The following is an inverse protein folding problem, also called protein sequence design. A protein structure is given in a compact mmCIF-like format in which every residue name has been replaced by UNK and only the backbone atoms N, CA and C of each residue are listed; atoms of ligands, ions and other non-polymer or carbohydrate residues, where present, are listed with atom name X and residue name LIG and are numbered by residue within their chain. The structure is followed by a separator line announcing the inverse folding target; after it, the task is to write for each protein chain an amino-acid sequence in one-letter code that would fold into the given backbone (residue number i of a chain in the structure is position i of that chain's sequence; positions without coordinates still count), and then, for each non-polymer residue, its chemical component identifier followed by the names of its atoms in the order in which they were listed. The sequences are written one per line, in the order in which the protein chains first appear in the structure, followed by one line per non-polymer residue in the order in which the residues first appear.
data_IF_546294495785
#
_entry.id   IF_546294495785
#
_cell.length_a   1.000
_cell.length_b   1.000
_cell.length_c   1.000
_cell.angle_alpha   90.00
_cell.angle_beta   90.00
_cell.angle_gamma   90.00
#
_symmetry.space_group_name_H-M   'P 1'
#
loop_
_entity.id
_entity.type
_entity.pdbx_description
1 polymer ?
#
# COMPACT_ATOMS: atom_id res chain seq x y z
N UNK A 1 20.95 -7.65 38.54
CA UNK A 1 20.97 -7.15 37.27
C UNK A 1 20.36 -8.29 36.60
N UNK A 2 18.80 -7.71 36.30
CA UNK A 2 18.18 -8.97 36.11
C UNK A 2 16.97 -8.72 34.22
N UNK A 3 17.29 -9.40 33.79
CA UNK A 3 17.04 -9.42 32.24
C UNK A 3 15.82 -9.70 32.10
N UNK A 4 15.08 -8.72 31.35
CA UNK A 4 14.25 -8.02 30.95
C UNK A 4 13.39 -9.14 29.57
N UNK A 5 12.19 -9.57 30.06
CA UNK A 5 11.49 -10.35 28.75
C UNK A 5 11.06 -8.96 28.12
N UNK A 6 11.42 -9.64 26.55
CA UNK A 6 10.73 -8.74 25.75
C UNK A 6 9.28 -9.34 25.15
N UNK A 7 8.46 -8.39 24.52
CA UNK A 7 6.68 -8.98 24.90
C UNK A 7 6.71 -8.95 23.37
N UNK A 8 7.00 -10.45 22.18
CA UNK A 8 6.48 -10.73 21.26
C UNK A 8 4.95 -11.21 20.86
N UNK A 9 4.54 -9.80 21.29
CA UNK A 9 3.38 -9.92 20.58
C UNK A 9 2.85 -9.40 18.66
N UNK A 10 3.77 -9.24 18.19
CA UNK A 10 3.30 -8.37 17.20
C UNK A 10 4.22 -9.17 16.04
N UNK A 11 4.25 -10.14 15.78
CA UNK A 11 5.14 -10.74 14.64
C UNK A 11 4.88 -12.57 14.50
N UNK A 12 3.75 -12.25 13.70
CA UNK A 12 3.35 -13.77 12.83
C UNK A 12 1.94 -14.18 11.99
N UNK A 13 1.55 -13.28 11.18
CA UNK A 13 0.53 -13.41 10.64
C UNK A 13 0.63 -13.68 8.83
N UNK A 14 1.48 -14.23 8.41
CA UNK A 14 1.11 -14.85 6.90
C UNK A 14 1.41 -16.08 7.20
N UNK A 15 0.11 -17.03 7.32
CA UNK A 15 0.04 -18.05 7.09
C UNK A 15 -1.37 -18.37 7.33
N UNK A 16 -2.13 -18.56 6.24
CA UNK A 16 -3.85 -18.72 5.62
C UNK A 16 -4.97 -18.73 6.34
N UNK A 17 -5.39 -17.77 5.93
CA UNK A 17 -6.73 -17.34 6.91
C UNK A 17 -7.93 -18.20 5.80
N UNK A 18 -8.55 -19.18 6.15
CA UNK A 18 -9.78 -19.77 5.58
C UNK A 18 -11.03 -19.29 6.82
N UNK A 19 -12.24 -19.06 5.31
CA UNK A 19 -13.20 -18.77 6.27
C UNK A 19 -13.94 -19.69 7.22
N UNK A 20 -13.75 -19.07 8.57
CA UNK A 20 -14.59 -19.38 9.93
C UNK A 20 -13.27 -19.02 10.86
N UNK A 21 -12.47 -18.19 10.98
CA UNK A 21 -11.95 -17.76 12.08
C UNK A 21 -12.72 -16.21 12.57
N UNK A 22 -12.97 -16.65 14.16
CA UNK A 22 -13.73 -15.71 15.48
C UNK A 22 -13.24 -14.52 15.07
N UNK A 23 -14.12 -13.73 14.66
CA UNK A 23 -13.58 -11.94 15.29
C UNK A 23 -12.43 -11.87 16.01
N UNK A 24 -11.64 -10.85 16.01
CA UNK A 24 -10.30 -10.53 16.92
C UNK A 24 -11.83 -9.48 17.78
N UNK A 25 -12.07 -10.10 19.16
CA UNK A 25 -12.57 -9.18 19.44
C UNK A 25 -11.48 -7.12 20.14
N UNK A 26 -12.02 -6.95 19.65
CA UNK A 26 -11.26 -5.04 20.17
C UNK A 26 -12.06 -3.85 20.51
N UNK A 27 -12.64 -3.91 21.69
CA UNK A 27 -13.18 -3.27 22.39
C UNK A 27 -12.65 -1.64 22.33
N UNK A 28 -13.38 -0.53 22.26
CA UNK A 28 -13.01 0.67 22.70
C UNK A 28 -13.70 1.32 23.83
N UNK A 29 -12.65 1.23 24.64
CA UNK A 29 -13.27 2.42 26.11
C UNK A 29 -13.23 4.03 25.17
N UNK A 30 -14.85 4.50 25.24
CA UNK A 30 -14.63 5.58 24.68
C UNK A 30 -15.38 6.77 25.73
N UNK A 31 -13.75 7.79 26.70
CA UNK A 31 -14.24 8.65 27.50
C UNK A 31 -14.49 9.65 26.99
N UNK A 32 -15.73 10.66 27.65
CA UNK A 32 -15.98 11.63 27.14
C UNK A 32 -15.42 12.92 28.06
N UNK A 33 -15.04 14.00 27.53
CA UNK A 33 -13.99 14.74 28.46
C UNK A 33 -14.50 15.79 28.70
N UNK A 34 -14.75 16.61 29.45
CA UNK A 34 -14.76 18.40 30.00
C UNK A 34 -13.73 18.70 30.37
N UNK A 35 -13.19 20.11 30.45
CA UNK A 35 -12.44 20.60 30.69
C UNK A 35 -12.51 21.43 31.76
N UNK A 36 -12.50 21.78 33.34
CA UNK A 36 -12.58 22.37 34.09
C UNK A 36 -13.67 23.57 34.00
N UNK A 37 -12.95 24.66 32.80
CA UNK A 37 -13.92 25.96 32.75
C UNK A 37 -14.66 25.78 31.36
N UNK A 38 -15.13 24.70 30.88
CA UNK A 38 -16.14 24.19 30.29
C UNK A 38 -16.88 22.99 30.49
N UNK A 39 -18.04 23.83 31.05
CA UNK A 39 -19.07 22.29 31.66
C UNK A 39 -20.23 21.67 30.72
N UNK A 40 -19.89 22.36 29.47
CA UNK A 40 -21.09 22.06 28.17
C UNK A 40 -20.85 20.60 28.35
N UNK A 41 -22.38 19.82 27.95
CA UNK A 41 -22.39 18.69 27.77
C UNK A 41 -23.09 18.42 26.34
N UNK A 42 -22.51 18.39 24.80
CA UNK A 42 -23.18 18.53 24.02
C UNK A 42 -24.09 17.49 23.73
N UNK A 43 -25.28 18.14 22.62
CA UNK A 43 -26.00 16.48 22.16
C UNK A 43 -27.43 16.24 23.47
N UNK A 44 -27.33 17.00 24.56
CA UNK A 44 -28.16 17.00 25.82
C UNK A 44 -27.65 16.19 26.89
N UNK A 45 -28.54 16.35 28.08
CA UNK A 45 -28.24 15.08 29.30
C UNK A 45 -27.98 14.32 29.07
N UNK A 46 -27.08 13.35 28.96
CA UNK A 46 -26.69 11.96 28.84
C UNK A 46 -25.69 11.26 27.78
N UNK A 47 -25.43 10.49 28.04
CA UNK A 47 -24.50 9.51 26.74
C UNK A 47 -24.50 9.52 25.45
N UNK A 48 -25.87 9.04 25.22
CA UNK A 48 -27.17 8.02 24.18
C UNK A 48 -26.60 8.72 22.87
N UNK A 49 -26.51 9.77 22.47
CA UNK A 49 -25.74 9.90 20.70
C UNK A 49 -24.42 9.62 20.94
N UNK A 50 -23.50 9.22 22.11
CA UNK A 50 -22.32 8.66 21.85
C UNK A 50 -21.98 6.80 21.90
N UNK A 51 -23.18 6.82 22.69
CA UNK A 51 -23.74 5.30 22.80
C UNK A 51 -23.78 4.91 21.52
N UNK A 52 -25.02 5.33 20.82
CA UNK A 52 -25.09 5.21 19.45
C UNK A 52 -24.66 5.16 18.07
N UNK A 53 -23.43 6.02 18.91
CA UNK A 53 -22.04 6.09 17.89
C UNK A 53 -21.25 5.13 18.03
N UNK A 54 -20.79 4.72 19.23
CA UNK A 54 -19.61 4.08 19.34
C UNK A 54 -19.81 2.46 20.04
N UNK A 55 -21.41 2.21 20.05
CA UNK A 55 -21.51 0.54 20.88
C UNK A 55 -22.75 0.46 19.64
N UNK A 56 -22.90 -1.26 20.18
CA UNK A 56 -23.95 -1.96 19.77
C UNK A 56 -25.35 -1.18 20.12
N UNK A 57 -24.86 -0.78 20.86
CA UNK A 57 -26.69 0.06 21.16
C UNK A 57 -27.46 0.69 20.04
N UNK A 58 -26.34 1.07 18.93
CA UNK A 58 -26.80 2.10 17.50
C UNK A 58 -26.38 1.06 16.51
N UNK A 59 -26.55 -0.26 16.75
CA UNK A 59 -26.49 -1.38 15.44
C UNK A 59 -27.22 -0.69 14.05
N UNK A 60 -26.97 -0.49 12.97
CA UNK A 60 -27.59 0.03 11.78
C UNK A 60 -27.64 1.04 11.85
N UNK A 61 -27.15 1.77 12.15
CA UNK A 61 -27.26 3.11 12.00
C UNK A 61 -25.73 3.93 11.79
N UNK A 62 -24.82 3.56 11.01
CA UNK A 62 -23.54 3.94 10.35
C UNK A 62 -22.76 4.40 11.68
N UNK A 63 -22.80 3.76 12.75
CA UNK A 63 -21.84 3.93 13.73
C UNK A 63 -20.83 2.94 13.80
N UNK A 64 -19.42 2.89 14.65
CA UNK A 64 -18.25 2.28 14.48
C UNK A 64 -18.12 1.21 14.54
N UNK A 65 -19.62 0.76 15.26
CA UNK A 65 -19.52 -0.80 15.34
C UNK A 65 -19.87 -1.27 13.75
N UNK A 66 -21.21 -0.72 13.08
CA UNK A 66 -21.32 -0.79 12.15
C UNK A 66 -20.18 -0.82 10.97
N UNK A 67 -19.30 0.35 10.69
CA UNK A 67 -18.18 0.78 9.90
C UNK A 67 -17.63 -0.65 10.28
N UNK A 68 -16.57 -0.73 11.17
CA UNK A 68 -15.28 -2.00 11.56
C UNK A 68 -16.19 -3.05 11.44
N UNK A 69 -17.26 -3.17 11.57
CA UNK A 69 -17.78 -4.70 10.87
C UNK A 69 -17.99 -4.75 9.23
N UNK A 70 -17.94 -3.81 8.94
CA UNK A 70 -17.95 -3.42 6.98
C UNK A 70 -16.98 -3.66 6.21
N UNK A 71 -15.86 -2.82 7.21
CA UNK A 71 -14.69 -2.34 6.30
C UNK A 71 -13.31 -3.36 6.99
N UNK A 72 -13.84 -4.04 8.26
CA UNK A 72 -13.05 -5.44 8.69
C UNK A 72 -13.31 -6.55 7.59
N UNK A 73 -14.16 -7.20 6.78
CA UNK A 73 -15.23 -8.18 6.84
C UNK A 73 -15.30 -9.35 7.63
N UNK A 74 -15.85 -8.01 8.68
CA UNK A 74 -16.13 -9.06 10.45
C UNK A 74 -14.95 -9.58 10.83
N UNK A 75 -13.79 -9.30 10.40
CA UNK A 75 -12.16 -9.71 11.26
C UNK A 75 -11.99 -9.24 12.49
N UNK A 76 -12.43 -7.62 12.58
CA UNK A 76 -12.89 -7.39 13.94
C UNK A 76 -14.30 -7.03 14.30
N UNK A 77 -14.43 -7.17 16.02
CA UNK A 77 -15.63 -6.54 16.42
C UNK A 77 -15.68 -5.94 17.86
N UNK A 78 -16.14 -4.54 17.44
CA UNK A 78 -16.12 -3.83 18.71
C UNK A 78 -17.34 -3.70 19.52
N UNK A 79 -18.20 -5.08 19.76
CA UNK A 79 -19.39 -5.17 20.15
C UNK A 79 -19.33 -4.47 21.77
N UNK A 80 -17.87 -4.80 22.17
CA UNK A 80 -18.03 -4.97 23.34
C UNK A 80 -17.69 -3.90 23.72
N UNK A 81 -17.25 -2.78 22.90
CA UNK A 81 -17.09 -1.61 23.03
C UNK A 81 -18.08 -0.20 24.34
N UNK A 82 -17.37 0.22 25.35
CA UNK A 82 -18.33 1.27 26.01
C UNK A 82 -18.16 2.60 26.18
N UNK A 83 -19.19 3.17 26.25
CA UNK A 83 -19.05 4.85 26.83
C UNK A 83 -19.06 5.00 27.90
N UNK A 84 -18.05 6.00 28.90
CA UNK A 84 -17.90 6.02 29.65
C UNK A 84 -17.97 8.06 29.87
N UNK A 85 -18.71 7.86 30.95
CA UNK A 85 -19.44 9.66 31.26
C UNK A 85 -18.77 10.62 30.84
N UNK A 86 -19.07 11.61 31.61
CA UNK A 86 -18.33 13.11 31.31
C UNK A 86 -17.73 13.68 32.47
N UNK A 87 -16.69 12.95 32.45
CA UNK A 87 -15.34 13.40 33.40
C UNK A 87 -14.85 14.52 33.19
N UNK A 88 -14.95 15.49 34.42
CA UNK A 88 -14.34 16.91 34.68
C UNK A 88 -13.04 16.57 34.87
N UNK A 89 -12.14 17.14 33.81
CA UNK A 89 -10.89 17.12 33.76
C UNK A 89 -10.24 18.45 35.02
N UNK A 90 -9.57 17.96 35.77
CA UNK A 90 -9.01 19.40 36.32
C UNK A 90 -8.05 20.13 35.76
N UNK A 91 -7.93 20.59 34.48
CA UNK A 91 -7.37 21.61 33.88
C UNK A 91 -8.13 22.51 33.37
N UNK A 92 -7.58 23.47 32.60
CA UNK A 92 -8.78 24.28 31.95
C UNK A 92 -7.88 23.73 30.42
N UNK A 93 -8.99 24.33 29.69
CA UNK A 93 -9.01 24.62 28.05
C UNK A 93 -7.66 24.53 27.34
N UNK A 94 -7.01 25.60 28.11
CA UNK A 94 -5.64 26.56 28.04
C UNK A 94 -4.52 25.41 28.98
N UNK A 95 -4.45 24.64 29.43
CA UNK A 95 -3.72 24.02 29.64
C UNK A 95 -3.06 23.00 28.62
N UNK A 96 -4.22 22.63 27.17
CA UNK A 96 -3.81 21.72 26.14
C UNK A 96 -2.86 22.80 25.24
N UNK A 97 -1.67 22.37 25.00
CA UNK A 97 -0.88 23.15 24.36
C UNK A 97 -0.40 22.48 22.77
N UNK A 98 -0.87 21.44 22.10
CA UNK A 98 -1.28 20.70 21.07
C UNK A 98 -2.23 21.02 20.19
N UNK A 99 -2.45 20.92 18.71
CA UNK A 99 -3.45 20.84 18.26
C UNK A 99 -2.93 20.26 16.81
N UNK A 100 -3.72 19.33 16.13
CA UNK A 100 -3.31 18.93 14.87
C UNK A 100 -2.22 18.33 14.62
N UNK A 101 -1.55 18.68 13.59
CA UNK A 101 -0.30 17.96 13.50
C UNK A 101 1.20 18.66 14.62
N UNK A 102 0.70 19.23 15.38
CA UNK A 102 1.29 19.29 16.49
C UNK A 102 1.31 18.80 18.23
N UNK A 103 1.52 17.63 17.97
CA UNK A 103 1.56 16.41 19.03
C UNK A 103 1.80 16.93 20.80
N UNK A 104 2.13 18.33 21.25
CA UNK A 104 2.22 18.57 22.22
C UNK A 104 1.27 18.45 22.74
N UNK A 105 1.43 18.01 24.16
CA UNK A 105 0.25 18.36 25.11
C UNK A 105 -0.77 17.00 24.91
N UNK A 106 -0.63 16.36 23.57
CA UNK A 106 -1.57 14.94 22.76
C UNK A 106 -1.39 13.63 24.53
N UNK A 107 -0.31 13.80 24.78
CA UNK A 107 0.11 12.46 25.66
C UNK A 107 -0.81 12.85 26.70
N UNK A 108 -0.53 14.31 27.34
CA UNK A 108 -0.91 14.63 28.49
C UNK A 108 -2.53 14.99 28.84
N UNK A 109 -3.44 15.39 27.61
CA UNK A 109 -4.30 14.98 27.14
C UNK A 109 -5.14 13.77 27.37
N UNK A 110 -4.62 12.78 26.59
CA UNK A 110 -4.71 10.91 26.89
C UNK A 110 -4.29 10.59 28.67
N UNK A 111 -3.67 10.77 29.27
CA UNK A 111 -3.09 10.97 30.38
C UNK A 111 -4.05 12.01 31.96
N UNK A 112 -4.94 13.01 31.24
CA UNK A 112 -5.63 12.95 31.72
C UNK A 112 -6.91 12.81 32.07
N UNK A 113 -7.32 12.32 31.05
CA UNK A 113 -8.62 11.44 30.86
C UNK A 113 -8.46 10.08 31.29
N UNK A 114 -7.16 9.62 31.04
CA UNK A 114 -7.08 8.14 31.95
C UNK A 114 -7.53 8.12 33.37
N UNK A 115 -6.50 9.49 33.98
CA UNK A 115 -6.64 9.55 35.56
C UNK A 115 -8.23 10.01 36.08
N UNK A 116 -8.81 10.74 34.81
CA UNK A 116 -10.03 10.91 35.28
C UNK A 116 -11.24 9.36 35.60
N UNK A 117 -10.61 8.70 34.68
CA UNK A 117 -11.50 7.35 34.88
C UNK A 117 -10.77 7.14 35.80
N UNK A 118 -9.81 6.59 35.55
CA UNK A 118 -9.37 5.88 37.24
C UNK A 118 -9.99 6.66 38.59
N UNK A 119 -9.87 7.47 38.83
CA UNK A 119 -10.54 8.40 39.99
C UNK A 119 -12.11 8.36 39.95
N UNK A 120 -12.76 8.21 39.16
CA UNK A 120 -13.92 7.71 39.20
C UNK A 120 -14.52 6.06 39.20
N UNK A 121 -12.91 4.97 39.41
CA UNK A 121 -12.86 3.74 39.17
C UNK A 121 -13.23 3.09 38.47
N UNK A 122 -13.22 3.59 37.14
CA UNK A 122 -13.43 2.54 35.92
C UNK A 122 -12.13 2.02 35.38
N UNK A 123 -12.40 0.86 34.99
CA UNK A 123 -11.11 -0.19 34.93
C UNK A 123 -11.13 -0.03 32.85
N UNK A 124 -10.36 -0.16 32.23
CA UNK A 124 -10.27 0.67 31.01
C UNK A 124 -9.04 -0.74 30.64
N UNK A 125 -8.70 -1.54 31.34
CA UNK A 125 -7.72 -2.36 31.05
C UNK A 125 -8.34 -3.47 29.79
N UNK A 126 -9.56 -3.82 30.05
CA UNK A 126 -9.89 -4.86 29.02
C UNK A 126 -10.57 -4.30 27.72
N UNK A 127 -9.98 -2.56 27.66
CA UNK A 127 -10.10 -2.19 26.16
C UNK A 127 -8.92 -2.68 25.15
N UNK A 128 -9.44 -2.68 24.04
CA UNK A 128 -8.03 -2.72 22.84
C UNK A 128 -7.76 -1.28 22.71
N UNK A 129 -8.42 -0.33 22.94
CA UNK A 129 -7.92 1.08 22.67
C UNK A 129 -8.91 2.13 23.34
N UNK A 130 -8.68 3.75 22.89
CA UNK A 130 -9.63 5.00 24.09
C UNK A 130 -9.38 5.65 22.85
N UNK A 131 -10.65 5.94 23.51
CA UNK A 131 -11.06 7.26 22.45
C UNK A 131 -11.11 8.13 23.25
N UNK A 132 -10.92 9.29 23.47
CA UNK A 132 -10.80 10.30 24.15
C UNK A 132 -11.44 11.98 23.40
N UNK A 133 -12.45 11.90 23.50
CA UNK A 133 -13.47 12.65 22.98
C UNK A 133 -14.16 14.36 24.20
N UNK A 134 -13.62 15.44 23.51
CA UNK A 134 -13.31 16.14 24.23
C UNK A 134 -14.64 17.00 24.22
N UNK A 135 -15.33 18.09 24.97
CA UNK A 135 -16.49 18.71 24.75
C UNK A 135 -16.29 19.97 23.87
N UNK A 136 -14.87 20.11 23.66
CA UNK A 136 -14.48 21.46 23.07
C UNK A 136 -13.30 20.98 22.14
N UNK A 137 -13.54 22.08 21.21
CA UNK A 137 -12.35 21.28 20.24
C UNK A 137 -10.58 21.69 20.73
N UNK A 138 -10.23 20.53 20.42
CA UNK A 138 -8.88 20.44 21.18
C UNK A 138 -8.18 19.42 20.33
N UNK A 139 -8.33 18.41 19.78
CA UNK A 139 -7.57 17.60 18.82
C UNK A 139 -7.64 16.85 18.12
N UNK A 140 -7.11 16.50 16.94
CA UNK A 140 -7.86 15.32 15.86
C UNK A 140 -6.24 14.29 15.81
N UNK A 141 -6.47 13.03 16.02
CA UNK A 141 -5.10 11.92 15.80
C UNK A 141 -5.69 10.71 16.39
N UNK A 142 -5.27 9.73 15.62
CA UNK A 142 -5.64 8.22 15.89
C UNK A 142 -3.59 7.64 15.70
N UNK A 143 -4.01 6.66 16.71
CA UNK A 143 -2.28 6.26 16.05
C UNK A 143 -2.69 5.11 18.05
N UNK A 144 -1.71 3.85 17.45
CA UNK A 144 -1.22 2.78 19.06
C UNK A 144 -2.03 3.04 20.17
N UNK A 145 -3.38 2.73 19.26
CA UNK A 145 -4.42 2.08 20.23
C UNK A 145 -4.84 3.10 20.61
N UNK A 146 -4.87 4.72 20.74
CA UNK A 146 -5.53 5.96 21.31
C UNK A 146 -6.28 6.58 19.72
N UNK A 147 -7.23 7.24 20.31
CA UNK A 147 -7.97 8.14 19.51
C UNK A 147 -8.08 9.59 20.20
N UNK A 148 -8.15 10.53 19.57
CA UNK A 148 -8.32 11.91 20.56
C UNK A 148 -9.57 12.70 19.09
N UNK A 149 -10.73 12.90 19.56
CA UNK A 149 -11.59 13.75 18.63
C UNK A 149 -11.76 14.93 19.91
N UNK A 150 -12.58 15.49 18.91
CA UNK A 150 -13.94 16.56 19.74
C UNK A 150 -14.96 16.90 19.20
N UNK A 151 -15.68 17.63 19.70
CA UNK A 151 -17.53 18.22 19.35
C UNK A 151 -17.29 19.20 18.44
N UNK A 152 -16.32 19.66 18.21
CA UNK A 152 -16.12 21.31 17.30
C UNK A 152 -16.67 20.60 15.72
N UNK A 153 -16.91 21.71 15.34
CA UNK A 153 -17.58 21.71 13.71
C UNK A 153 -16.51 22.52 13.15
N UNK A 154 -15.96 22.30 11.82
CA UNK A 154 -14.60 22.55 11.06
C UNK A 154 -15.52 23.52 10.69
N UNK A 155 -14.98 24.58 10.72
CA UNK A 155 -15.82 26.19 10.50
C UNK A 155 -15.44 26.37 8.89
N UNK A 156 -14.52 25.71 7.81
CA UNK A 156 -14.80 26.07 6.21
C UNK A 156 -15.11 24.94 5.84
N UNK A 157 -16.16 23.74 6.53
CA UNK A 157 -16.82 22.82 5.48
C UNK A 157 -18.35 21.93 6.39
N UNK A 158 -18.58 22.42 8.16
CA UNK A 158 -19.66 22.35 9.12
C UNK A 158 -19.42 21.23 9.66
N UNK A 159 -18.42 20.20 9.41
CA UNK A 159 -18.20 18.85 9.72
C UNK A 159 -17.68 18.89 10.74
N UNK A 160 -18.49 17.87 12.15
CA UNK A 160 -17.84 17.40 12.67
C UNK A 160 -16.68 16.85 13.61
N UNK A 161 -15.49 17.35 14.29
CA UNK A 161 -14.47 15.88 14.42
C UNK A 161 -14.98 14.58 14.62
N UNK A 162 -15.92 14.55 15.22
CA UNK A 162 -16.92 13.10 15.83
C UNK A 162 -17.61 12.77 14.86
N UNK A 163 -17.69 13.05 13.99
CA UNK A 163 -17.93 12.83 12.24
C UNK A 163 -17.73 11.35 12.23
N UNK A 164 -18.67 10.17 12.02
CA UNK A 164 -18.07 8.94 11.25
C UNK A 164 -16.88 8.58 10.48
N UNK A 165 -16.45 9.24 9.07
CA UNK A 165 -16.26 9.55 8.51
C UNK A 165 -14.63 9.73 8.83
N UNK A 166 -14.66 10.95 10.31
CA UNK A 166 -13.51 11.35 10.99
C UNK A 166 -12.77 10.20 11.50
N UNK A 167 -13.61 9.55 12.45
CA UNK A 167 -13.71 8.51 13.69
C UNK A 167 -13.11 7.40 13.02
N UNK A 168 -13.82 7.00 11.70
CA UNK A 168 -13.33 6.13 11.06
C UNK A 168 -11.72 6.50 10.73
N UNK A 169 -11.30 6.91 10.09
CA UNK A 169 -9.52 7.30 9.63
C UNK A 169 -8.94 7.08 10.93
N UNK A 170 -9.55 7.34 12.36
CA UNK A 170 -8.67 8.14 13.64
C UNK A 170 -8.91 7.01 14.25
N UNK A 171 -9.70 6.12 14.34
CA UNK A 171 -9.75 4.62 14.40
C UNK A 171 -8.37 3.91 13.36
N UNK A 172 -8.92 4.10 12.79
CA UNK A 172 -8.46 3.26 11.60
C UNK A 172 -6.32 3.33 11.67
N UNK A 173 -6.13 4.30 12.45
CA UNK A 173 -4.35 4.60 11.98
C UNK A 173 -4.13 4.01 13.94
N UNK A 174 -5.29 3.81 14.72
CA UNK A 174 -5.04 2.71 15.95
C UNK A 174 -4.80 1.04 15.26
N UNK A 175 -5.03 0.54 14.28
CA UNK A 175 -4.90 -0.44 13.62
C UNK A 175 -3.65 -0.71 12.72
N UNK A 176 -3.18 0.45 12.61
CA UNK A 176 -2.21 0.38 11.73
C UNK A 176 -2.54 0.79 10.47
N UNK A 177 -3.05 1.24 10.12
CA UNK A 177 -3.37 1.96 8.68
C UNK A 177 -2.78 3.67 8.50
N UNK A 178 -2.35 3.50 7.20
CA UNK A 178 -1.64 4.82 7.14
C UNK A 178 -2.44 5.82 6.12
N UNK A 179 -2.39 7.47 6.15
CA UNK A 179 -3.02 7.64 4.44
C UNK A 179 -2.85 7.06 3.52
N UNK A 180 -3.92 7.26 2.76
CA UNK A 180 -4.20 6.75 1.45
C UNK A 180 -3.64 8.12 0.27
N UNK A 181 -3.24 7.16 -0.92
CA UNK A 181 -2.45 8.07 -1.81
C UNK A 181 -3.12 7.80 -3.43
N UNK A 182 -2.34 8.90 -4.18
CA UNK A 182 -2.71 8.80 -5.84
C UNK A 182 -1.25 8.00 -5.83
N UNK A 183 -0.85 7.74 -7.44
CA UNK A 183 0.51 7.57 -7.88
C UNK A 183 0.66 8.53 -8.34
N UNK A 184 -0.12 9.34 -8.88
CA UNK A 184 0.75 10.73 -9.32
C UNK A 184 1.52 11.92 -8.52
N UNK A 185 1.12 11.72 -7.55
CA UNK A 185 2.06 12.76 -6.32
C UNK A 185 2.79 12.29 -4.87
N UNK A 186 2.21 11.24 -4.41
CA UNK A 186 2.75 10.25 -3.29
C UNK A 186 2.71 10.91 -2.28
N UNK A 187 1.46 11.97 -2.20
CA UNK A 187 1.23 12.73 -1.23
C UNK A 187 0.13 12.47 -0.18
N UNK A 188 -0.01 12.07 0.74
CA UNK A 188 -1.33 11.97 1.67
C UNK A 188 -2.90 12.26 1.26
N UNK A 189 -3.47 11.87 1.70
CA UNK A 189 -4.85 12.26 1.18
C UNK A 189 -5.27 12.69 -0.24
N UNK A 190 -5.20 11.86 -0.79
CA UNK A 190 -4.91 12.23 -2.39
C UNK A 190 -6.31 11.06 -2.95
N UNK A 191 -6.34 10.04 -2.71
CA UNK A 191 -7.37 8.73 -2.84
C UNK A 191 -8.66 9.17 -2.49
N UNK A 192 -9.38 10.05 -3.36
CA UNK A 192 -11.26 10.22 -2.97
C UNK A 192 -11.67 9.03 -2.44
N UNK A 193 -11.41 7.89 -3.00
CA UNK A 193 -12.13 6.34 -2.26
C UNK A 193 -12.39 5.72 -1.48
N UNK A 194 -11.19 6.13 -0.24
CA UNK A 194 -10.92 6.06 0.63
C UNK A 194 -10.85 6.71 1.97
N UNK A 195 -11.23 6.20 3.16
CA UNK A 195 -11.60 6.96 3.72
C UNK A 195 -10.20 7.56 4.78
N UNK A 196 -9.07 6.54 4.84
CA UNK A 196 -7.76 7.32 5.23
C UNK A 196 -7.36 9.00 4.26
N UNK A 197 -8.39 9.22 3.46
CA UNK A 197 -7.86 10.27 3.03
C UNK A 197 -9.42 11.34 3.25
N UNK A 198 -9.87 11.58 4.17
CA UNK A 198 -11.05 12.10 5.05
C UNK A 198 -10.84 13.35 4.67
N UNK A 199 -9.92 14.15 4.50
CA UNK A 199 -9.69 15.75 4.40
C UNK A 199 -10.02 15.86 3.01
N UNK A 200 -10.12 14.87 1.96
CA UNK A 200 -10.40 14.99 0.94
C UNK A 200 -11.53 14.16 -0.24
N UNK A 201 -11.86 12.91 0.92
CA UNK A 201 -12.37 11.93 0.27
C UNK A 201 -14.08 12.53 0.06
N UNK A 202 -15.01 11.28 -0.82
CA UNK A 202 -16.03 11.61 -1.31
C UNK A 202 -16.96 10.78 -0.52
N UNK A 203 -17.52 11.79 0.85
CA UNK A 203 -18.22 11.30 2.08
C UNK A 203 -19.60 11.81 1.43
N UNK A 204 -20.97 11.16 2.19
CA UNK A 204 -22.19 11.86 2.14
C UNK A 204 -22.47 12.40 3.73
N UNK A 205 -23.57 13.08 3.60
CA UNK A 205 -24.45 13.34 4.93
C UNK A 205 -24.99 11.84 5.14
N UNK A 206 -24.51 11.81 6.65
CA UNK A 206 -24.83 10.81 7.81
C UNK A 206 -26.57 10.74 7.67
N UNK A 207 -27.02 9.64 7.38
CA UNK A 207 -28.37 9.15 6.99
C UNK A 207 -29.30 9.09 8.74
N UNK A 208 -28.61 9.23 9.91
CA UNK A 208 -29.35 9.08 10.81
C UNK A 208 -29.04 10.61 11.51
N UNK A 209 -27.96 10.81 11.69
CA UNK A 209 -27.61 12.21 12.52
C UNK A 209 -27.74 13.35 11.33
N UNK A 210 -28.69 13.81 10.88
CA UNK A 210 -29.12 14.48 10.11
C UNK A 210 -29.04 16.36 10.06
N UNK A 211 -28.54 16.85 11.20
CA UNK A 211 -28.34 18.28 12.10
C UNK A 211 -27.43 18.85 10.63
N UNK A 212 -27.89 20.43 10.32
CA UNK A 212 -27.25 20.89 9.68
C UNK A 212 -26.37 22.32 10.17
N UNK A 213 -25.39 22.94 9.93
CA UNK A 213 -25.10 23.38 10.36
C UNK A 213 -25.56 24.98 10.17
N UNK A 214 -25.16 26.60 10.46
CA UNK A 214 -25.83 27.67 10.49
C UNK A 214 -26.26 28.07 8.77
N UNK A 215 -25.15 27.43 8.10
CA UNK A 215 -24.78 27.23 6.76
C UNK A 215 -25.92 26.09 5.31
N UNK A 216 -26.62 25.68 6.50
CA UNK A 216 -27.57 24.39 6.07
C UNK A 216 -26.68 23.00 5.38
N UNK A 217 -25.17 23.20 6.07
CA UNK A 217 -24.26 21.95 5.63
C UNK A 217 -24.39 20.75 6.56
N UNK A 218 -24.11 19.32 5.89
CA UNK A 218 -24.53 18.17 6.69
C UNK A 218 -23.34 18.72 7.98
N UNK A 219 -23.60 18.47 9.32
CA UNK A 219 -22.48 18.60 10.60
C UNK A 219 -22.18 16.84 10.37
N UNK A 220 -23.21 15.59 9.99
CA UNK A 220 -22.16 14.42 10.32
C UNK A 220 -22.13 13.40 8.61
N UNK A 221 -21.07 13.69 8.52
CA UNK A 221 -20.91 12.80 7.46
C UNK A 221 -20.07 11.17 7.59
N UNK A 222 -20.59 10.40 6.44
CA UNK A 222 -20.12 9.04 6.61
C UNK A 222 -19.59 8.68 5.48
N UNK A 223 -18.89 7.82 5.29
CA UNK A 223 -17.54 7.05 4.40
C UNK A 223 -16.75 8.09 3.55
N UNK A 224 -16.42 7.39 2.53
CA UNK A 224 -16.82 6.19 1.77
C UNK A 224 -15.65 5.54 2.77
N UNK A 225 -16.06 3.87 2.36
CA UNK A 225 -15.41 2.73 2.87
C UNK A 225 -13.83 2.76 3.14
N UNK A 226 -13.23 1.74 3.56
CA UNK A 226 -11.58 1.27 3.09
C UNK A 226 -11.62 1.17 1.78
N UNK A 227 -10.30 1.10 0.80
CA UNK A 227 -10.19 0.20 -0.31
C UNK A 227 -9.29 -1.10 0.29
N UNK A 228 -9.49 -2.18 -0.31
CA UNK A 228 -8.82 -3.74 -0.47
C UNK A 228 -7.66 -3.66 -0.60
N UNK A 229 -6.60 -2.50 -0.60
CA UNK A 229 -5.36 -2.51 -0.68
C UNK A 229 -5.17 -2.19 0.97
N UNK A 230 -5.81 -1.32 1.68
CA UNK A 230 -5.75 -0.75 3.18
C UNK A 230 -6.51 -2.28 3.81
N UNK A 231 -7.55 -2.76 3.49
CA UNK A 231 -8.21 -4.19 3.81
C UNK A 231 -7.41 -4.84 4.26
N UNK A 232 -6.64 -5.15 3.37
CA UNK A 232 -5.55 -6.29 3.19
C UNK A 232 -4.40 -5.91 3.96
N UNK A 233 -3.41 -4.80 4.40
CA UNK A 233 -2.53 -4.43 4.42
C UNK A 233 -2.64 -4.88 5.94
N UNK A 234 -4.02 -5.08 6.66
CA UNK A 234 -4.10 -5.31 8.45
C UNK A 234 -4.59 -6.76 8.42
N UNK A 235 -5.12 -7.43 7.30
CA UNK A 235 -5.62 -8.48 7.65
C UNK A 235 -7.17 -8.34 7.57
N UNK A 236 -7.44 -7.80 7.23
CA UNK A 236 -9.18 -7.68 7.04
C UNK A 236 -9.58 -8.33 5.82
N UNK A 237 -9.00 -7.57 4.85
CA UNK A 237 -9.80 -8.21 3.13
C UNK A 237 -9.78 -9.76 3.48
N UNK A 238 -11.25 -10.65 3.03
CA UNK A 238 -11.96 -11.59 3.02
C UNK A 238 -11.03 -12.31 1.99
N UNK A 239 -9.46 -13.27 2.49
CA UNK A 239 -9.14 -13.68 0.94
C UNK A 239 -9.99 -14.95 0.03
N UNK A 240 -10.79 -15.02 1.11
CA UNK A 240 -11.37 -16.68 0.52
C UNK A 240 -12.77 -15.83 -0.38
N UNK A 241 -12.76 -14.21 -0.85
CA UNK A 241 -13.65 -13.62 -1.77
C UNK A 241 -13.07 -13.04 -2.37
N UNK A 242 -11.55 -13.18 -2.53
CA UNK A 242 -10.19 -12.48 -3.94
C UNK A 242 -10.42 -13.42 -4.91
N UNK A 243 -10.12 -13.44 -6.20
CA UNK A 243 -9.92 -14.01 -7.43
C UNK A 243 -8.23 -13.74 -7.79
N UNK A 244 -7.97 -14.47 -8.12
CA UNK A 244 -6.06 -14.68 -7.85
C UNK A 244 -6.10 -15.13 -9.08
N UNK A 245 -5.74 -13.93 -10.37
CA UNK A 245 -4.91 -14.36 -11.85
C UNK A 245 -3.58 -15.14 -11.41
N UNK A 246 -3.79 -16.03 -12.39
CA UNK A 246 -2.47 -17.07 -12.81
C UNK A 246 -1.75 -16.11 -13.08
N UNK A 247 -0.55 -16.72 -13.28
CA UNK A 247 1.17 -16.01 -13.48
C UNK A 247 0.83 -16.40 -15.19
N UNK A 248 0.18 -16.32 -16.16
CA UNK A 248 -0.51 -16.35 -17.22
C UNK A 248 -2.09 -16.37 -17.20
N UNK A 249 -2.46 -15.40 -17.50
CA UNK A 249 -4.01 -15.32 -18.05
C UNK A 249 -4.71 -14.45 -19.05
N UNK A 250 -5.42 -14.97 -19.76
CA UNK A 250 -6.12 -14.57 -20.87
C UNK A 250 -7.54 -14.73 -21.33
N UNK A 251 -8.50 -13.33 -21.25
CA UNK A 251 -9.43 -13.24 -21.42
C UNK A 251 -10.80 -14.14 -20.78
N UNK A 252 -10.19 -14.09 -19.36
CA UNK A 252 -11.37 -14.43 -18.19
C UNK A 252 -12.00 -13.34 -17.71
N UNK A 253 -13.10 -14.02 -18.04
CA UNK A 253 -14.19 -12.80 -17.20
C UNK A 253 -14.49 -13.28 -16.07
N UNK A 254 -14.17 -12.42 -14.98
CA UNK A 254 -14.17 -12.25 -13.48
C UNK A 254 -15.84 -11.33 -13.14
N UNK A 255 -16.66 -11.90 -12.18
CA UNK A 255 -17.57 -10.92 -11.68
C UNK A 255 -17.09 -10.54 -10.31
N UNK A 256 -17.23 -9.60 -9.81
CA UNK A 256 -17.16 -8.42 -8.86
C UNK A 256 -18.05 -8.27 -8.41
N UNK A 257 -18.05 -8.46 -6.78
CA UNK A 257 -19.70 -7.52 -6.06
C UNK A 257 -18.84 -6.26 -5.47
N UNK A 258 -19.90 -5.40 -5.06
CA UNK A 258 -19.04 -4.00 -4.13
C UNK A 258 -18.08 -4.67 -2.63
N UNK A 259 -17.41 -4.16 -3.05
CA UNK A 259 -16.07 -4.25 -1.65
C UNK A 259 -16.94 -4.97 -0.55
N UNK A 260 -17.35 -3.81 0.20
CA UNK A 260 -17.97 -4.13 1.31
C UNK A 260 -19.71 -5.20 1.60
N UNK A 261 -20.05 -5.75 0.49
CA UNK A 261 -20.94 -6.37 0.47
C UNK A 261 -20.46 -7.95 0.41
N UNK A 262 -20.47 -8.32 1.63
CA UNK A 262 -20.41 -9.84 2.45
C UNK A 262 -21.17 -10.75 1.99
N UNK A 263 -22.73 -10.02 2.16
CA UNK A 263 -24.03 -10.96 2.27
C UNK A 263 -24.62 -11.00 0.51
N UNK A 264 -23.66 -10.19 -0.12
CA UNK A 264 -23.51 -11.14 -1.61
C UNK A 264 -22.97 -11.98 -1.98
N UNK A 265 -23.44 -13.17 -2.32
CA UNK A 265 -22.29 -14.04 -2.84
C UNK A 265 -21.24 -13.76 -4.57
N UNK A 266 -20.03 -14.11 -4.35
CA UNK A 266 -19.22 -13.69 -5.42
C UNK A 266 -17.93 -13.28 -5.35
N UNK A 267 -17.11 -12.64 -5.77
CA UNK A 267 -15.95 -11.97 -5.84
C UNK A 267 -16.02 -10.79 -4.82
N UNK A 268 -15.24 -10.26 -3.79
CA UNK A 268 -15.35 -9.16 -3.15
C UNK A 268 -13.86 -7.96 -4.19
N UNK A 269 -13.22 -8.68 -4.38
CA UNK A 269 -11.67 -8.29 -5.00
C UNK A 269 -11.10 -9.01 -5.83
N UNK A 270 -10.16 -8.57 -6.54
CA UNK A 270 -9.71 -9.11 -7.63
C UNK A 270 -8.26 -9.19 -7.63
N UNK A 271 -6.72 -10.05 -7.41
CA UNK A 271 -6.01 -9.30 -7.74
C UNK A 271 -4.78 -10.21 -8.87
N UNK A 272 -4.43 -8.84 -9.35
CA UNK A 272 -3.63 -9.52 -10.38
C UNK A 272 -2.05 -8.39 -10.05
N UNK A 273 -1.14 -9.42 -10.24
CA UNK A 273 0.52 -8.93 -9.57
C UNK A 273 0.26 -7.70 -8.48
N UNK A 274 0.77 -6.94 -8.46
CA UNK A 274 1.02 -5.98 -7.37
C UNK A 274 -0.50 -5.64 -6.84
N UNK A 275 -1.29 -5.31 -8.06
CA UNK A 275 -2.74 -4.98 -8.13
C UNK A 275 -3.88 -5.32 -7.28
N UNK A 276 -4.46 -5.19 -6.31
CA UNK A 276 -5.80 -5.35 -6.41
C UNK A 276 -6.93 -4.44 -6.73
N UNK A 277 -8.09 -5.30 -7.33
CA UNK A 277 -8.91 -4.25 -8.16
C UNK A 277 -10.26 -4.38 -7.10
N UNK A 278 -11.07 -3.04 -6.86
CA UNK A 278 -12.34 -3.69 -6.62
C UNK A 278 -13.83 -2.71 -7.25
N UNK A 279 -14.58 -3.00 -6.37
CA UNK A 279 -15.90 -2.99 -7.51
C UNK A 279 -16.45 -1.90 -6.34
N UNK A 280 -16.47 -0.66 -6.55
CA UNK A 280 -17.68 0.20 -5.60
C UNK A 280 -18.90 0.86 -6.08
N UNK A 281 -20.12 1.22 -5.43
CA UNK A 281 -21.43 1.38 -5.67
C UNK A 281 -21.64 2.77 -4.45
N UNK A 282 -22.56 3.82 -5.04
CA UNK A 282 -22.89 4.54 -4.08
C UNK A 282 -23.87 4.26 -3.71
N UNK A 283 -23.65 3.57 -2.41
CA UNK A 283 -24.88 2.95 -0.99
C UNK A 283 -23.76 3.31 -0.15
N UNK A 284 -24.76 3.06 1.21
CA UNK A 284 -24.12 3.19 2.24
C UNK A 284 -23.27 4.04 2.63
N UNK A 285 -21.91 3.32 3.06
CA UNK A 285 -20.40 3.98 3.07
C UNK A 285 -19.99 5.02 1.70
N UNK A 286 -20.56 3.85 0.54
CA UNK A 286 -20.17 4.75 -0.44
C UNK A 286 -21.09 5.71 -1.25
N UNK A 287 -22.16 6.30 -0.34
CA UNK A 287 -23.25 6.90 -1.31
C UNK A 287 -22.31 8.64 -1.78
N UNK A 288 -21.55 8.79 -1.26
CA UNK A 288 -20.46 9.94 -1.57
C UNK A 288 -20.15 9.80 -2.92
N UNK A 289 -19.42 8.62 -3.47
CA UNK A 289 -18.61 8.41 -4.52
C UNK A 289 -18.89 8.79 -5.83
N UNK A 290 -20.65 9.11 -6.01
CA UNK A 290 -21.10 9.18 -7.22
C UNK A 290 -21.72 8.45 -8.14
N UNK A 291 -20.94 7.70 -8.78
CA UNK A 291 -21.24 6.64 -9.67
C UNK A 291 -20.66 5.45 -9.21
N UNK A 292 -21.08 4.29 -9.75
CA UNK A 292 -20.50 3.02 -9.36
C UNK A 292 -19.33 2.73 -10.44
N UNK A 293 -18.11 2.25 -10.06
CA UNK A 293 -16.97 2.21 -10.65
C UNK A 293 -16.18 1.25 -9.81
N UNK A 294 -15.03 0.84 -10.81
CA UNK A 294 -14.31 0.09 -10.44
C UNK A 294 -13.00 0.64 -10.61
N UNK A 295 -11.79 0.58 -9.35
CA UNK A 295 -11.22 1.13 -8.90
C UNK A 295 -9.87 0.27 -8.82
N UNK A 296 -8.23 0.37 -9.04
CA UNK A 296 -7.11 -0.49 -9.08
C UNK A 296 -6.44 0.48 -8.07
N UNK A 297 -6.05 -0.11 -6.95
CA UNK A 297 -5.11 -0.28 -6.17
C UNK A 297 -3.55 -0.69 -6.07
N UNK A 298 -2.46 -0.27 -5.37
CA UNK A 298 -1.02 -1.12 -5.17
C UNK A 298 -1.07 -0.82 -3.49
N UNK A 299 -0.52 -1.21 -3.38
CA UNK A 299 0.55 -1.04 -1.88
C UNK A 299 1.91 -0.96 -1.69
N UNK A 300 2.35 -0.17 -1.24
CA UNK A 300 3.63 0.09 -0.87
C UNK A 300 4.22 0.64 0.20
N UNK A 301 5.45 0.88 0.67
CA UNK A 301 5.84 1.44 1.66
C UNK A 301 4.65 1.83 3.17
N UNK A 302 3.68 1.14 3.28
CA UNK A 302 2.84 0.96 4.27
C UNK A 302 1.10 2.02 3.60
N UNK A 303 1.44 2.69 2.47
CA UNK A 303 0.09 3.18 1.88
C UNK A 303 -0.27 2.52 1.09
N UNK A 304 -1.52 2.56 0.75
CA UNK A 304 -1.95 2.55 -0.65
C UNK A 304 -2.42 3.50 -2.06
N UNK A 305 -2.12 3.06 -3.12
CA UNK A 305 -1.85 3.83 -4.07
C UNK A 305 -2.74 4.07 -4.92
N UNK A 306 -3.94 4.79 -5.52
CA UNK A 306 -4.57 4.70 -6.56
C UNK A 306 -4.41 5.13 -7.58
N UNK A 307 -4.27 4.28 -8.65
CA UNK A 307 -4.18 3.92 -9.93
C UNK A 307 -4.90 4.81 -11.00
N UNK A 308 -4.49 5.23 -11.73
CA UNK A 308 -5.31 5.80 -13.34
C UNK A 308 -5.34 4.87 -13.93
N UNK A 309 -6.57 4.50 -14.77
CA UNK A 309 -6.79 3.98 -16.50
C UNK A 309 -6.14 4.47 -17.33
N UNK A 310 -6.09 3.79 -18.44
CA UNK A 310 -5.97 4.30 -19.70
C UNK A 310 -5.98 5.94 -20.10
N UNK A 311 -7.38 6.26 -19.77
CA UNK A 311 -8.09 7.31 -20.04
C UNK A 311 -7.66 8.70 -18.73
N UNK A 312 -6.75 8.32 -17.95
CA UNK A 312 -5.97 9.17 -17.29
C UNK A 312 -7.05 9.77 -16.05
N UNK A 313 -7.63 8.66 -15.55
CA UNK A 313 -8.68 8.45 -14.50
C UNK A 313 -8.90 7.05 -13.59
N UNK A 314 -8.71 7.65 -12.20
CA UNK A 314 -8.53 6.19 -11.90
C UNK A 314 -10.35 6.04 -11.03
N UNK A 315 -11.69 6.26 -11.97
CA UNK A 315 -12.85 5.82 -11.61
C UNK A 315 -12.72 4.96 -12.84
N UNK A 316 -12.92 3.69 -12.93
CA UNK A 316 -13.08 3.09 -14.46
C UNK A 316 -14.58 2.74 -14.74
N UNK A 317 -14.97 2.71 -15.65
CA UNK A 317 -16.23 3.21 -15.89
C UNK A 317 -16.46 1.57 -17.07
N UNK A 318 -17.37 1.28 -17.65
CA UNK A 318 -17.63 0.54 -19.39
C UNK A 318 -16.96 1.08 -19.88
N UNK A 319 -15.84 -0.39 -20.39
CA UNK A 319 -14.61 -0.06 -21.69
C UNK A 319 -13.91 0.81 -21.27
N UNK A 320 -13.54 1.12 -19.75
CA UNK A 320 -12.21 1.50 -19.48
C UNK A 320 -11.32 0.31 -19.24
N UNK A 321 -9.68 0.92 -19.51
CA UNK A 321 -8.72 0.01 -19.34
C UNK A 321 -7.96 0.37 -18.25
N UNK A 322 -7.15 -0.48 -17.14
CA UNK A 322 -6.42 -0.04 -16.64
C UNK A 322 -4.64 -1.27 -17.58
N UNK A 323 -3.64 -0.88 -17.28
CA UNK A 323 -2.85 -1.83 -18.36
C UNK A 323 -1.35 -1.03 -17.82
N UNK A 324 -0.24 -1.95 -17.10
CA UNK A 324 1.15 -1.93 -16.44
C UNK A 324 1.96 -2.73 -17.42
N UNK A 325 3.13 -2.62 -17.72
CA UNK A 325 3.85 -2.74 -18.37
C UNK A 325 3.85 -2.74 -20.22
N UNK A 326 4.66 -3.43 -20.82
CA UNK A 326 5.00 -2.99 -22.61
C UNK A 326 3.67 -3.90 -23.02
N UNK A 327 2.69 -3.94 -23.91
CA UNK A 327 2.20 -4.96 -24.02
C UNK A 327 2.80 -5.35 -25.45
N UNK A 328 3.96 -4.54 -26.37
CA UNK A 328 4.87 -5.25 -27.99
C UNK A 328 5.92 -5.56 -27.28
N UNK A 329 5.98 -6.19 -25.61
CA UNK A 329 7.54 -6.34 -25.45
C UNK A 329 7.14 -8.00 -25.05
N UNK A 330 6.88 -8.95 -25.75
CA UNK A 330 6.63 -10.23 -25.36
C UNK A 330 7.32 -11.05 -24.29
N UNK A 331 8.26 -10.93 -24.12
CA UNK A 331 9.27 -11.72 -23.20
C UNK A 331 8.65 -10.43 -21.79
N UNK A 332 8.66 -8.85 -21.97
CA UNK A 332 8.61 -8.66 -20.67
C UNK A 332 6.89 -8.97 -19.95
N UNK A 333 7.11 -8.67 -18.54
CA UNK A 333 5.51 -8.73 -17.70
C UNK A 333 4.57 -7.42 -18.69
N UNK A 334 3.33 -7.99 -18.96
CA UNK A 334 2.59 -7.47 -19.03
C UNK A 334 1.34 -7.42 -18.40
N UNK A 335 0.33 -6.67 -17.88
CA UNK A 335 -1.12 -6.74 -17.56
C UNK A 335 -2.08 -5.84 -18.05
N UNK A 336 -3.39 -6.01 -18.11
CA UNK A 336 -4.12 -5.52 -18.50
C UNK A 336 -6.09 -6.26 -17.76
N UNK A 337 -6.59 -5.43 -17.58
CA UNK A 337 -7.62 -5.18 -16.97
C UNK A 337 -8.44 -4.23 -17.52
N UNK A 338 -9.66 -5.15 -18.08
CA UNK A 338 -10.69 -4.28 -18.75
C UNK A 338 -12.18 -4.21 -18.25
N UNK A 339 -12.99 -3.34 -17.74
CA UNK A 339 -13.88 -2.91 -17.50
C UNK A 339 -15.17 -3.46 -18.57
N UNK A 340 -15.94 -4.85 -18.87
CA UNK A 340 -16.57 -5.19 -19.96
C UNK A 340 -18.14 -4.29 -19.45
N UNK A 341 -18.62 -4.71 -18.22
CA UNK A 341 -19.83 -4.35 -17.94
C UNK A 341 -20.08 -3.96 -16.42
N UNK A 342 -20.14 -2.80 -16.44
CA UNK A 342 -21.13 -2.23 -14.83
C UNK A 342 -22.90 -2.17 -14.74
N UNK A 343 -22.91 -3.31 -14.13
CA UNK A 343 -23.98 -3.31 -13.91
C UNK A 343 -24.96 -2.80 -12.11
N UNK A 344 -25.22 -1.50 -12.39
CA UNK A 344 -25.88 -0.84 -10.63
C UNK A 344 -26.78 -1.69 -10.23
N UNK A 345 -27.74 -2.45 -11.22
CA UNK A 345 -29.31 -3.37 -10.70
C UNK A 345 -28.97 -3.98 -10.17
N UNK A 346 -28.12 -5.12 -10.68
CA UNK A 346 -27.55 -6.56 -10.21
C UNK A 346 -26.44 -6.26 -8.73
N UNK A 347 -25.46 -5.26 -9.24
CA UNK A 347 -24.51 -4.68 -8.25
C UNK A 347 -23.27 -6.00 -8.50
N UNK A 348 -23.04 -5.68 -10.32
CA UNK A 348 -21.95 -6.49 -10.48
C UNK A 348 -21.35 -5.75 -11.14
N UNK A 349 -20.05 -6.06 -11.44
CA UNK A 349 -18.94 -5.46 -12.72
C UNK A 349 -18.38 -6.76 -12.98
N UNK A 350 -18.19 -6.75 -14.45
CA UNK A 350 -17.89 -7.62 -15.32
C UNK A 350 -16.54 -7.46 -15.49
N UNK A 351 -15.44 -7.89 -15.45
CA UNK A 351 -13.67 -7.38 -16.17
C UNK A 351 -13.22 -8.65 -16.72
N UNK A 352 -12.39 -8.11 -17.82
CA UNK A 352 -11.61 -9.54 -18.36
C UNK A 352 -10.30 -8.60 -18.25
N UNK A 353 -9.83 -9.81 -17.75
CA UNK A 353 -8.38 -9.82 -17.18
C UNK A 353 -7.41 -10.51 -18.09
N UNK A 354 -6.03 -9.95 -18.47
CA UNK A 354 -4.99 -10.32 -19.25
C UNK A 354 -3.83 -10.22 -18.67
N UNK A 355 -2.95 -11.27 -18.48
CA UNK A 355 -2.00 -11.37 -17.32
C UNK A 355 -0.87 -12.57 -18.05
N UNK A 356 0.54 -11.45 -18.37
CA UNK A 356 1.73 -12.32 -18.74
C UNK A 356 2.76 -12.09 -17.89
N UNK A 357 3.01 -13.08 -17.26
CA UNK A 357 4.59 -13.16 -16.27
C UNK A 357 5.16 -12.56 -17.08
N UNK A 358 7.25 -12.24 -16.52
CA UNK A 358 7.81 -11.86 -17.06
C UNK A 358 9.12 -13.23 -17.47
N UNK A 359 8.66 -13.11 -18.70
CA UNK A 359 9.41 -14.32 -19.73
C UNK A 359 11.24 -13.57 -20.16
N UNK A 360 11.65 -12.62 -19.56
CA UNK A 360 12.53 -12.18 -20.08
C UNK A 360 13.55 -12.63 -19.03
N UNK A 361 14.82 -13.61 -19.98
CA UNK A 361 15.69 -14.25 -19.38
C UNK A 361 16.04 -13.12 -18.35
N UNK A 362 16.73 -13.87 -16.95
CA UNK A 362 17.48 -13.22 -16.06
C UNK A 362 18.63 -13.80 -16.35
N UNK A 363 19.52 -13.15 -16.81
CA UNK A 363 21.05 -13.26 -17.59
C UNK A 363 21.35 -13.07 -15.87
N UNK A 364 21.72 -14.32 -15.69
CA UNK A 364 22.42 -14.56 -14.00
C UNK A 364 23.13 -15.70 -14.88
N UNK A 365 24.68 -16.40 -13.56
CA UNK A 365 25.79 -17.46 -13.99
C UNK A 365 24.70 -18.96 -14.50
N UNK A 366 23.80 -19.22 -13.94
CA UNK A 366 23.17 -20.41 -13.84
C UNK A 366 22.42 -20.95 -14.91
N UNK A 367 21.85 -19.11 -15.80
CA UNK A 367 20.83 -20.09 -16.80
C UNK A 367 21.46 -19.80 -18.05
N UNK A 368 22.12 -21.00 -18.60
CA UNK A 368 22.02 -21.00 -20.34
C UNK A 368 21.03 -21.32 -20.83
N UNK A 369 20.75 -20.13 -21.54
CA UNK A 369 19.85 -20.23 -22.57
C UNK A 369 20.36 -21.26 -23.58
N UNK A 370 20.05 -22.37 -23.39
CA UNK A 370 20.38 -23.52 -24.52
C UNK A 370 21.75 -23.85 -24.26
N UNK A 371 22.24 -24.89 -23.01
CA UNK A 371 23.11 -25.58 -23.13
C UNK A 371 23.40 -27.20 -23.32
N UNK A 372 23.98 -27.52 -23.98
CA UNK A 372 25.10 -28.76 -24.44
C UNK A 372 24.71 -28.70 -25.83
N UNK A 373 26.03 -28.87 -26.67
CA UNK A 373 27.02 -29.93 -26.44
C UNK A 373 28.49 -29.08 -26.91
N UNK A 374 29.62 -29.43 -26.64
CA UNK A 374 31.45 -29.58 -26.85
C UNK A 374 31.69 -28.41 -27.88
N UNK A 375 31.18 -27.54 -28.56
CA UNK A 375 31.44 -26.07 -28.91
C UNK A 375 31.72 -24.57 -28.08
N UNK A 376 31.42 -24.86 -27.09
CA UNK A 376 31.48 -23.24 -25.98
C UNK A 376 31.50 -21.88 -26.69
N UNK A 377 30.27 -21.65 -27.73
CA UNK A 377 29.76 -20.52 -27.86
C UNK A 377 28.75 -20.05 -26.60
N UNK A 378 28.61 -18.61 -27.06
CA UNK A 378 27.46 -18.06 -26.22
C UNK A 378 26.97 -16.95 -26.78
N UNK A 379 25.88 -16.49 -26.33
CA UNK A 379 24.81 -15.20 -26.72
C UNK A 379 24.75 -14.34 -25.73
N UNK A 380 25.19 -13.05 -26.13
CA UNK A 380 24.96 -12.10 -25.05
C UNK A 380 23.96 -10.75 -25.62
N UNK A 381 23.38 -10.40 -24.87
CA UNK A 381 22.45 -9.00 -25.04
C UNK A 381 23.15 -7.77 -24.82
N UNK A 382 23.54 -7.30 -25.77
CA UNK A 382 23.97 -5.68 -25.90
C UNK A 382 22.87 -4.65 -26.42
N UNK A 383 22.37 -3.85 -26.07
CA UNK A 383 22.06 -2.65 -26.36
C UNK A 383 20.50 -3.14 -27.01
N UNK A 384 19.81 -4.49 -26.54
CA UNK A 384 19.04 -4.83 -27.07
C UNK A 384 18.96 -5.91 -28.22
N UNK A 385 20.20 -6.08 -28.53
CA UNK A 385 20.00 -6.80 -29.91
C UNK A 385 21.14 -8.11 -29.21
N UNK A 386 20.98 -9.58 -29.61
CA UNK A 386 21.46 -10.55 -29.85
C UNK A 386 22.68 -10.82 -30.50
N UNK A 387 24.11 -10.94 -29.38
CA UNK A 387 25.24 -11.05 -30.07
C UNK A 387 25.78 -11.87 -29.61
N UNK A 388 26.01 -13.21 -31.08
CA UNK A 388 26.83 -14.59 -31.14
C UNK A 388 28.00 -14.33 -31.31
N UNK A 389 28.43 -14.79 -29.77
CA UNK A 389 30.30 -15.16 -29.56
C UNK A 389 30.61 -16.49 -29.86
N UNK A 390 31.20 -16.42 -31.20
CA UNK A 390 31.68 -17.84 -31.15
C UNK A 390 32.19 -18.80 -30.40
N UNK A 391 32.58 -20.16 -30.89
CA UNK A 391 33.39 -20.80 -29.59
C UNK A 391 34.89 -20.65 -29.91
N UNK A 392 35.37 -20.16 -28.71
CA UNK A 392 36.96 -19.97 -27.80
C UNK A 392 37.37 -18.66 -28.76
N UNK A 393 35.75 -17.41 -28.86
CA UNK A 393 36.31 -16.13 -29.01
C UNK A 393 36.95 -15.53 -27.74
N UNK A 394 38.06 -15.06 -27.66
CA UNK A 394 38.55 -13.97 -26.78
C UNK A 394 37.90 -13.33 -25.85
N UNK A 395 37.04 -12.78 -26.98
CA UNK A 395 35.55 -12.17 -26.10
C UNK A 395 34.76 -13.20 -25.08
N UNK A 396 34.97 -14.10 -25.13
CA UNK A 396 34.03 -14.98 -23.94
C UNK A 396 35.26 -15.25 -22.90
N UNK A 397 36.21 -15.07 -22.51
CA UNK A 397 37.15 -15.29 -21.49
C UNK A 397 37.23 -13.73 -21.09
N UNK A 398 37.17 -12.41 -21.62
CA UNK A 398 36.53 -11.50 -21.12
C UNK A 398 35.51 -11.42 -20.30
N UNK A 399 34.15 -11.80 -20.90
CA UNK A 399 33.15 -12.01 -20.43
C UNK A 399 33.15 -12.79 -19.17
N UNK A 400 33.68 -13.89 -18.77
CA UNK A 400 33.77 -15.01 -17.77
C UNK A 400 34.46 -14.01 -16.57
N UNK A 401 35.35 -13.60 -16.90
CA UNK A 401 36.25 -12.34 -16.27
C UNK A 401 35.60 -11.43 -15.20
N UNK A 402 34.79 -11.11 -16.27
CA UNK A 402 33.36 -9.72 -16.10
C UNK A 402 32.58 -10.53 -15.03
N UNK A 403 31.81 -11.11 -15.52
CA UNK A 403 30.98 -12.14 -13.93
C UNK A 403 31.38 -12.62 -13.07
N UNK A 404 33.38 -12.98 -13.19
CA UNK A 404 33.72 -13.81 -12.21
C UNK A 404 33.65 -12.63 -10.96
N UNK A 405 33.97 -11.71 -11.76
CA UNK A 405 34.61 -9.70 -10.63
C UNK A 405 32.98 -9.98 -9.74
N UNK A 406 31.96 -10.11 -10.72
CA UNK A 406 30.25 -9.60 -10.33
C UNK A 406 30.20 -10.44 -9.24
N UNK A 407 30.35 -11.72 -9.22
CA UNK A 407 30.01 -12.76 -8.58
C UNK A 407 31.05 -13.12 -7.03
N UNK A 408 32.43 -12.26 -7.12
CA UNK A 408 33.15 -12.20 -5.82
C UNK A 408 32.33 -11.35 -4.61
N UNK A 409 31.51 -10.30 -5.95
CA UNK A 409 31.17 -9.50 -4.32
C UNK A 409 29.98 -9.64 -3.66
N UNK A 410 29.33 -11.01 -4.41
CA UNK A 410 27.78 -11.91 -3.94
C UNK A 410 28.90 -12.99 -2.46
N UNK A 411 30.29 -13.12 -2.53
CA UNK A 411 30.62 -13.88 -1.86
C UNK A 411 30.72 -13.44 -0.04
N UNK A 412 30.38 -14.31 0.84
CA UNK A 412 30.64 -13.98 2.18
C UNK A 412 31.67 -13.91 2.72
N UNK A 413 32.79 -14.73 2.08
CA UNK A 413 33.83 -14.89 2.77
C UNK A 413 35.15 -13.77 2.08
N UNK A 414 35.68 -13.17 2.36
CA UNK A 414 36.51 -11.63 1.77
C UNK A 414 37.83 -12.77 1.68
N UNK A 415 38.43 -13.53 2.10
CA UNK A 415 39.43 -14.42 1.19
C UNK A 415 39.24 -14.81 -0.24
N UNK A 416 38.01 -15.50 -0.65
CA UNK A 416 37.36 -16.30 -1.58
C UNK A 416 36.91 -14.92 -2.41
N UNK A 417 36.82 -14.23 -2.09
CA UNK A 417 36.32 -12.74 -2.66
C UNK A 417 37.46 -12.40 -3.36
N UNK A 418 38.36 -12.33 -2.56
CA UNK A 418 39.71 -11.40 -3.03
C UNK A 418 40.50 -11.99 -4.03
N UNK A 419 40.82 -13.67 -3.73
CA UNK A 419 40.88 -14.70 -4.69
C UNK A 419 39.87 -14.79 -6.26
N UNK A 420 39.00 -15.01 -6.16
CA UNK A 420 38.30 -14.55 -7.34
C UNK A 420 38.56 -13.24 -8.24
N UNK A 421 38.30 -12.39 -7.34
CA UNK A 421 39.02 -10.97 -7.99
C UNK A 421 40.28 -10.81 -8.47
N UNK A 422 41.42 -11.42 -7.94
CA UNK A 422 42.34 -11.30 -8.46
C UNK A 422 42.98 -12.43 -9.44
N UNK A 423 42.21 -13.86 -9.73
CA UNK A 423 41.79 -14.68 -10.87
C UNK A 423 41.17 -13.71 -12.22
N UNK A 424 40.17 -13.32 -11.73
CA UNK A 424 40.06 -12.30 -12.93
C UNK A 424 40.40 -10.67 -13.75
N UNK A 425 41.06 -10.45 -12.76
CA UNK A 425 41.71 -9.22 -12.89
C UNK A 425 42.65 -9.78 -13.71
N UNK A 426 43.45 -10.75 -13.28
CA UNK A 426 44.94 -11.84 -14.31
C UNK A 426 44.33 -11.51 -15.49
N UNK A 427 43.02 -12.36 -15.80
CA UNK A 427 42.53 -12.67 -17.10
C UNK A 427 42.09 -11.35 -18.24
N UNK A 428 41.72 -10.45 -17.68
CA UNK A 428 41.52 -9.31 -18.13
C UNK A 428 42.85 -8.65 -18.53
N UNK A 429 43.86 -8.45 -17.68
CA UNK A 429 45.29 -7.77 -17.87
C UNK A 429 45.85 -8.48 -19.24
N UNK A 430 45.28 -9.83 -18.39
CA UNK A 430 46.38 -10.61 -19.72
C UNK A 430 45.91 -10.53 -21.13
N UNK A 431 44.40 -10.44 -21.69
CA UNK A 431 43.69 -10.31 -22.54
C UNK A 431 43.55 -8.83 -22.92
N UNK A 432 43.97 -7.86 -22.45
CA UNK A 432 44.26 -6.30 -23.06
C UNK A 432 45.64 -6.38 -23.56
N UNK A 433 46.55 -6.71 -22.84
CA UNK A 433 48.39 -6.95 -22.93
C UNK A 433 48.10 -7.50 -24.35
N UNK A 434 47.70 -8.89 -24.89
CA UNK A 434 47.79 -9.53 -25.93
C UNK A 434 46.86 -8.67 -26.85
N UNK A 435 45.85 -7.61 -26.75
CA UNK A 435 45.27 -7.27 -27.58
C UNK A 435 45.95 -5.72 -28.25
N UNK A 436 46.63 -5.53 -27.22
CA UNK A 436 47.62 -3.92 -27.16
C UNK A 436 48.37 -4.46 -28.56
N UNK A 437 49.33 -5.73 -27.97
CA UNK A 437 50.21 -5.98 -28.50
C UNK A 437 50.14 -6.11 -30.48
N UNK A 438 48.51 -6.82 -30.24
CA UNK A 438 48.41 -6.91 -31.69
C UNK A 438 47.97 -5.46 -32.64
N UNK A 439 47.23 -4.67 -31.89
CA UNK A 439 47.49 -3.43 -32.04
C UNK A 439 48.67 -2.77 -32.37
N UNK A 440 49.90 -2.54 -31.53
CA UNK A 440 51.10 -2.05 -31.75
C UNK A 440 51.74 -2.86 -33.00
N UNK A 441 51.71 -3.70 -32.96
CA UNK A 441 52.07 -4.35 -34.62
C UNK A 441 51.91 -4.20 -35.75
N UNK A 442 50.68 -3.13 -36.24
CA UNK A 442 50.52 -2.29 -36.61
C UNK A 442 50.74 -0.88 -37.27
N UNK A 443 51.64 -0.48 -36.05
CA UNK A 443 52.67 0.74 -36.17
C UNK A 443 54.25 0.68 -36.25
N UNK A 444 54.55 -0.45 -36.26
CA UNK A 444 55.92 -0.86 -36.55
C UNK A 444 56.41 -0.29 -38.03
N UNK A 445 57.50 0.85 -37.77
CA UNK A 445 57.98 1.11 -39.63
C UNK A 445 59.13 0.15 -40.29
N UNK A 446 58.83 -0.33 -41.28
CA UNK A 446 59.84 -1.70 -42.09
C UNK A 446 61.35 -0.47 -42.22
N UNK A 447 62.29 -1.22 -41.76
CA UNK A 447 63.70 -0.91 -41.71
C UNK A 447 64.05 -1.25 -43.56
N UNK A 448 64.34 -0.29 -44.47
CA UNK A 448 64.74 -0.74 -45.77
C UNK A 448 66.47 -0.51 -45.53
N UNK A 449 67.10 -2.05 -45.88
CA UNK A 449 68.54 -2.25 -46.11
C UNK A 449 68.79 -1.47 -47.58
N UNK A 450 69.80 -0.46 -47.67
CA UNK A 450 70.26 -0.28 -48.77
C UNK A 450 71.04 -1.30 -49.38
N UNK A 451 71.47 -1.37 -50.63
CA UNK A 451 72.87 -1.34 -51.45
C UNK A 451 73.28 -3.18 -51.93
N UNK A 452 73.33 -3.44 -53.11
CA UNK A 452 74.48 -2.81 -54.19
C UNK A 452 73.81 -3.27 -55.46
N UNK A 453 73.93 -2.33 -56.79
CA UNK A 453 73.73 -2.63 -58.19
C UNK A 453 74.98 -2.98 -58.47
N UNK A 454 75.42 -3.98 -59.78
CA UNK A 454 75.38 -3.63 -61.16
C UNK A 454 74.87 -4.20 -61.97
N UNK A 455 74.45 -3.92 -62.62
CA UNK A 455 74.34 -4.38 -64.88
C UNK A 455 73.16 -4.47 -65.02
N UNK A 456 72.34 -3.96 -65.87
CA UNK A 456 72.40 -3.44 -67.29
C UNK A 456 73.04 -3.92 -68.74
N UNK A 457 71.70 -4.04 -69.17
CA UNK A 457 71.74 -4.17 -70.51
C UNK A 457 70.41 -3.70 -71.13
N UNK A 458 70.58 -3.36 -73.01
CA UNK A 458 69.42 -2.37 -73.52
C UNK A 458 68.74 -2.67 -74.40
N UNK A 459 67.79 -2.18 -75.09
CA UNK A 459 67.01 -2.29 -76.36
C UNK A 459 66.23 -3.54 -76.72
N UNK A 460 64.91 -3.52 -77.36
CA UNK A 460 64.37 -2.80 -77.92
C UNK A 460 63.08 -2.08 -77.53
#
# INVERSE_FOLDING_TARGET
MVIGRRDDRIGRCSEMAGAGETPMNTPWAILLCKFRDHDDEPYGPGTQRYQDLFTSAGGGRFGMVDFFAEMSHGRVDLSDSRVFGWYKLDKRRSDYTGSGQNPAGRNELVAWARAAAAKAGDDLSPYFGVVVLTNVPTDMFGGRGVVVSHDERNPDNGMSGFSPSMLGQEMGHAYGLNHSRDDASGADYTDRWDIMSTANARMAPHPFFTERDVSGRPIFQVGPGLNAANMRSVGWLDESRVWRAGDDEYGMPVVLRPLHRRDLPGYLALEVGPYLVEFRVPERWDAGIGAATVLVHQFAGGHSYLENGAAGHPNLSQSDTFGAGASGEHLAPWLEIEVIQIDPVTRTATLRVDRRRDRRPVVGPAASIFGTASDAGGIAFVNGRIVIIPPRSPSLHLLEAVASMEEADRLTSANARWALQEQALAVLQRSSSLRMEQLNGFFTPSVRVAEIDPKGLSAV
#
